data_IF_082625059995
#
_entry.id   IF_082625059995
#
_cell.length_a   1.000
_cell.length_b   1.000
_cell.length_c   1.000
_cell.angle_alpha   90.00
_cell.angle_beta   90.00
_cell.angle_gamma   90.00
#
_symmetry.space_group_name_H-M   'P 1'
#
loop_
_entity.id
_entity.type
_entity.pdbx_description
1 polymer ?
#
# COMPACT_ATOMS: atom_id res chain seq x y z
N UNK A 1 1.03 -5.01 5.73
CA UNK A 1 0.03 -5.24 4.99
C UNK A 1 0.62 -6.54 3.55
N UNK A 2 1.58 -6.08 3.07
CA UNK A 2 1.96 -7.21 2.19
C UNK A 2 2.27 -8.54 2.28
N UNK A 3 3.22 -8.95 3.29
CA UNK A 3 3.43 -9.96 3.94
C UNK A 3 2.26 -10.90 4.63
N UNK A 4 0.94 -10.30 5.04
CA UNK A 4 0.00 -10.19 5.68
C UNK A 4 -0.95 -10.88 3.91
N UNK A 5 -0.74 -10.24 2.85
CA UNK A 5 -1.58 -10.83 1.74
C UNK A 5 -0.42 -11.85 1.37
N UNK A 6 0.62 -11.89 1.47
CA UNK A 6 1.38 -13.36 0.87
C UNK A 6 1.23 -14.23 1.52
N UNK A 7 0.77 -14.37 2.82
CA UNK A 7 1.02 -15.85 3.59
C UNK A 7 -0.61 -15.94 3.46
N UNK A 8 -1.62 -15.20 3.44
CA UNK A 8 -3.15 -15.50 3.41
C UNK A 8 -3.80 -16.08 2.40
N UNK A 9 -3.01 -15.26 0.81
CA UNK A 9 -3.52 -15.67 -0.34
C UNK A 9 -3.60 -13.91 -0.80
N UNK A 10 -2.67 -14.00 -1.30
CA UNK A 10 -2.94 -12.26 -2.43
C UNK A 10 -2.85 -12.33 -3.73
N UNK A 11 -3.67 -11.68 -4.45
CA UNK A 11 -3.68 -11.73 -5.83
C UNK A 11 -3.01 -10.72 -6.70
N UNK A 12 -2.98 -10.88 -7.97
CA UNK A 12 -2.08 -9.75 -9.01
C UNK A 12 -2.36 -8.34 -8.73
N UNK A 13 -3.56 -8.09 -8.30
CA UNK A 13 -3.92 -6.70 -7.81
C UNK A 13 -3.04 -6.28 -6.72
N UNK A 14 -2.94 -7.47 -5.63
CA UNK A 14 -1.80 -6.56 -4.51
C UNK A 14 -0.63 -6.70 -4.45
N UNK A 15 -0.07 -7.51 -5.90
CA UNK A 15 1.53 -7.02 -6.03
C UNK A 15 1.64 -6.09 -7.42
N UNK A 16 0.49 -5.72 -8.25
CA UNK A 16 0.68 -4.94 -8.46
C UNK A 16 0.64 -3.40 -7.56
N UNK A 17 0.16 -3.61 -6.84
CA UNK A 17 -0.17 -2.26 -6.07
C UNK A 17 1.06 -1.64 -5.16
N UNK A 18 1.64 -3.04 -4.41
CA UNK A 18 3.07 -3.26 -3.84
C UNK A 18 3.96 -2.57 -4.07
N UNK A 19 4.52 -2.91 -5.69
CA UNK A 19 5.05 -2.32 -6.74
C UNK A 19 4.82 -1.06 -7.00
N UNK A 20 3.90 -0.70 -7.42
CA UNK A 20 3.25 0.70 -7.50
C UNK A 20 3.52 1.54 -6.08
N UNK A 21 3.48 1.16 -4.93
CA UNK A 21 3.79 1.58 -3.86
C UNK A 21 5.53 2.13 -3.65
N UNK A 22 5.96 1.12 -4.19
CA UNK A 22 7.65 1.31 -4.00
C UNK A 22 8.06 1.87 -4.93
N UNK A 23 7.44 2.17 -6.05
CA UNK A 23 7.65 3.22 -6.92
C UNK A 23 7.33 4.59 -6.30
N UNK A 24 6.53 4.75 -5.99
CA UNK A 24 5.61 5.99 -5.74
C UNK A 24 6.62 6.62 -4.27
N UNK A 25 7.77 5.53 -3.65
CA UNK A 25 8.26 6.03 -2.95
C UNK A 25 9.52 6.44 -3.23
N UNK A 26 10.59 5.48 -3.90
CA UNK A 26 11.30 5.66 -4.44
C UNK A 26 10.89 7.48 -5.52
N UNK A 27 10.11 7.42 -5.87
CA UNK A 27 10.06 9.05 -6.62
C UNK A 27 9.95 10.04 -5.57
N UNK A 28 9.61 10.02 -4.39
CA UNK A 28 8.96 10.89 -3.25
C UNK A 28 10.60 11.19 -2.79
N UNK A 29 11.16 10.23 -2.58
CA UNK A 29 12.93 10.61 -2.24
C UNK A 29 13.74 11.32 -3.57
N UNK A 30 13.50 10.70 -4.41
CA UNK A 30 14.48 11.34 -5.15
C UNK A 30 13.88 12.74 -5.96
N UNK A 31 12.49 12.97 -5.67
CA UNK A 31 12.29 14.58 -5.74
C UNK A 31 12.39 15.61 -4.64
N UNK A 32 12.46 14.53 -3.56
CA UNK A 32 12.98 15.36 -2.40
C UNK A 32 14.07 15.69 -2.76
N UNK A 33 15.27 14.67 -2.91
CA UNK A 33 16.72 14.88 -2.94
C UNK A 33 17.33 16.21 -4.31
N UNK A 34 15.92 16.45 -4.95
CA UNK A 34 16.59 16.96 -6.43
C UNK A 34 15.76 18.60 -6.10
N UNK A 35 14.50 18.51 -6.07
CA UNK A 35 13.58 19.87 -5.83
C UNK A 35 12.79 20.24 -4.72
N UNK A 36 12.71 21.64 -4.07
CA UNK A 36 12.37 21.49 -2.63
C UNK A 36 10.92 22.19 -3.10
N UNK A 37 9.86 20.97 -3.55
CA UNK A 37 8.53 22.20 -3.58
C UNK A 37 7.96 21.08 -3.10
N UNK A 38 6.92 21.37 -1.66
CA UNK A 38 6.48 20.94 -0.30
C UNK A 38 4.95 20.52 -1.05
N UNK A 39 4.43 21.23 -1.83
CA UNK A 39 3.24 20.62 -2.75
C UNK A 39 3.07 18.95 -3.57
N UNK A 40 4.02 19.24 -4.15
CA UNK A 40 4.28 17.96 -4.99
C UNK A 40 4.46 16.70 -4.45
N UNK A 41 5.59 16.83 -3.23
CA UNK A 41 6.36 15.52 -2.39
C UNK A 41 5.04 15.23 -1.20
N UNK A 42 3.84 16.51 -1.21
CA UNK A 42 3.01 15.93 -0.32
C UNK A 42 2.13 15.25 -1.28
N UNK A 43 1.77 15.40 -2.31
CA UNK A 43 1.13 14.30 -3.31
C UNK A 43 1.43 13.33 -3.80
N UNK A 44 2.89 13.14 -4.08
CA UNK A 44 3.50 11.70 -3.79
C UNK A 44 3.43 10.78 -3.25
N UNK A 45 3.41 11.60 -2.02
CA UNK A 45 3.24 10.71 -0.43
C UNK A 45 1.85 10.40 -0.23
N UNK A 46 0.50 11.07 -0.89
CA UNK A 46 -0.82 11.19 -0.59
C UNK A 46 -0.85 9.96 -1.45
N UNK A 47 -0.69 9.56 -2.48
CA UNK A 47 -0.80 8.81 -3.77
C UNK A 47 -0.44 7.37 -3.16
N UNK A 48 1.14 7.53 -2.78
CA UNK A 48 1.55 6.19 -1.93
C UNK A 48 0.74 5.84 -0.82
N UNK A 49 0.39 6.41 0.00
CA UNK A 49 -0.48 6.29 1.07
C UNK A 49 -2.02 5.77 0.69
N UNK A 50 -2.49 5.87 -0.38
CA UNK A 50 -3.50 5.63 -0.78
C UNK A 50 -3.40 4.04 -1.12
N UNK A 51 -2.35 3.91 -2.19
CA UNK A 51 -1.72 2.58 -2.37
C UNK A 51 -1.92 2.07 -0.94
N UNK A 52 -1.15 2.24 0.26
CA UNK A 52 -1.03 1.51 1.22
C UNK A 52 -2.69 1.25 1.68
N UNK A 53 -2.96 1.96 1.81
CA UNK A 53 -4.45 1.79 3.00
C UNK A 53 -5.14 1.21 2.01
N UNK A 54 -5.51 0.65 0.48
CA UNK A 54 -6.28 -0.46 -0.35
C UNK A 54 -5.30 -1.81 0.33
N UNK A 55 -4.14 -1.99 0.12
CA UNK A 55 -3.47 -2.70 0.77
C UNK A 55 -3.81 -3.10 2.09
N UNK A 56 -3.81 -2.67 2.93
CA UNK A 56 -4.21 -2.56 4.62
C UNK A 56 -6.01 -3.22 4.75
N UNK A 57 -6.28 -2.54 3.74
CA UNK A 57 -7.69 -3.04 4.15
C UNK A 57 -8.05 -4.38 3.76
N UNK A 58 -7.38 -4.57 2.36
CA UNK A 58 -7.29 -6.06 1.73
C UNK A 58 -6.91 -6.72 2.65
N UNK A 59 -5.24 -6.41 3.76
CA UNK A 59 -5.25 -7.87 4.46
C UNK A 59 -6.23 -7.67 5.86
N UNK A 60 -6.66 -6.82 6.05
CA UNK A 60 -7.76 -6.65 7.08
C UNK A 60 -9.00 -7.81 7.20
N UNK A 61 -9.43 -7.39 5.63
CA UNK A 61 -10.59 -8.19 4.81
C UNK A 61 -10.14 -9.87 4.86
N UNK A 62 -9.34 -10.41 3.98
CA UNK A 62 -8.82 -12.02 3.47
C UNK A 62 -8.41 -12.22 5.21
N UNK A 63 -7.88 -11.30 6.58
CA UNK A 63 -7.58 -11.64 7.68
C UNK A 63 -8.70 -12.42 8.88
N UNK A 64 -9.80 -10.89 8.33
CA UNK A 64 -10.98 -10.83 9.69
C UNK A 64 -12.04 -12.13 9.07
N UNK A 65 -12.77 -12.48 7.59
CA UNK A 65 -13.44 -13.12 7.37
C UNK A 65 -13.03 -14.80 7.38
N UNK A 66 -11.36 -15.02 7.23
CA UNK A 66 -10.72 -15.87 6.92
C UNK A 66 -11.82 -17.54 8.00
N UNK A 67 -11.75 -16.45 9.32
CA UNK A 67 -12.64 -17.75 10.31
C UNK A 67 -14.02 -16.76 10.52
N UNK A 68 -15.04 -17.45 10.18
CA UNK A 68 -16.59 -16.95 10.40
C UNK A 68 -16.87 -16.53 11.87
N UNK A 69 -15.93 -17.40 12.74
CA UNK A 69 -16.19 -17.31 14.30
C UNK A 69 -15.76 -15.95 15.01
N UNK A 70 -15.30 -15.01 13.99
CA UNK A 70 -14.97 -13.99 14.51
C UNK A 70 -15.81 -13.02 14.54
N UNK A 71 -16.75 -12.89 14.29
CA UNK A 71 -18.26 -11.72 14.15
C UNK A 71 -19.17 -12.77 14.72
N UNK A 72 -19.11 -13.45 15.13
CA UNK A 72 -19.68 -13.96 16.71
C UNK A 72 -19.27 -13.81 18.05
#
# INVERSE_FOLDING_TARGET
TVVILAIMGGSQMDVLLAWAYVALRIVHSVYQATVNVVAVRFLIFLLATGALLVLAVRALMVTLFANPGVLA
#
